data_IF_352900419141
#
_entry.id   IF_352900419141
#
_cell.length_a   1.000
_cell.length_b   1.000
_cell.length_c   1.000
_cell.angle_alpha   90.00
_cell.angle_beta   90.00
_cell.angle_gamma   90.00
#
_symmetry.space_group_name_H-M   'P 1'
#
loop_
_entity.id
_entity.type
_entity.pdbx_description
1 polymer ?
#
# COMPACT_ATOMS: atom_id res chain seq x y z
N UNK A 1 1.51 -34.15 -25.74
CA UNK A 1 2.13 -33.02 -25.40
C UNK A 1 0.80 -32.50 -25.02
N UNK A 2 0.27 -32.86 -23.59
CA UNK A 2 -0.81 -32.22 -23.21
C UNK A 2 -0.56 -31.71 -21.78
N UNK A 3 0.15 -32.90 -20.63
CA UNK A 3 0.09 -32.86 -19.53
C UNK A 3 0.53 -32.00 -18.58
N UNK A 4 1.61 -31.28 -19.07
CA UNK A 4 1.77 -29.89 -18.47
C UNK A 4 0.68 -28.74 -18.52
N UNK A 5 0.30 -28.37 -19.25
CA UNK A 5 -0.86 -27.47 -19.17
C UNK A 5 -1.72 -27.85 -18.49
N UNK A 6 -2.64 -28.68 -18.03
CA UNK A 6 -3.23 -29.02 -16.78
C UNK A 6 -2.71 -28.91 -15.46
N UNK A 7 -1.70 -29.55 -15.54
CA UNK A 7 -0.77 -29.25 -14.17
C UNK A 7 -0.33 -27.75 -14.06
N UNK A 8 -0.06 -27.15 -14.51
CA UNK A 8 0.09 -25.50 -14.31
C UNK A 8 -0.93 -24.89 -14.87
N UNK A 9 -2.38 -25.22 -15.36
CA UNK A 9 -3.02 -24.44 -15.04
C UNK A 9 -3.56 -24.78 -13.24
N UNK A 10 -3.83 -26.07 -12.86
CA UNK A 10 -4.42 -26.65 -11.32
C UNK A 10 -3.59 -25.81 -10.52
N UNK A 11 -1.77 -25.92 -10.90
CA UNK A 11 -1.14 -24.87 -9.79
C UNK A 11 -1.41 -23.70 -9.85
N UNK A 12 -1.58 -23.07 -10.95
CA UNK A 12 -2.34 -21.76 -10.65
C UNK A 12 -3.90 -21.04 -9.89
N UNK A 13 -4.47 -22.51 -10.43
CA UNK A 13 -5.90 -22.42 -9.79
C UNK A 13 -5.87 -22.59 -8.17
N UNK A 14 -5.06 -23.42 -7.43
CA UNK A 14 -4.69 -23.80 -6.51
C UNK A 14 -3.77 -21.87 -5.41
N UNK A 15 -2.80 -21.44 -6.01
CA UNK A 15 -2.76 -20.78 -5.93
C UNK A 15 -3.76 -19.21 -5.65
N UNK A 16 -4.42 -19.35 -7.37
CA UNK A 16 -5.48 -18.07 -6.78
C UNK A 16 -6.26 -18.16 -5.62
N UNK A 17 -7.25 -19.81 -5.70
CA UNK A 17 -7.77 -20.11 -4.67
C UNK A 17 -7.65 -19.74 -3.37
N UNK A 18 -5.90 -20.02 -2.82
CA UNK A 18 -5.13 -19.84 -1.69
C UNK A 18 -5.58 -18.35 -1.56
N UNK A 19 -5.02 -17.26 -2.70
CA UNK A 19 -4.63 -15.58 -2.84
C UNK A 19 -5.81 -15.34 -2.54
N UNK A 20 -7.30 -15.72 -2.77
CA UNK A 20 -8.27 -15.24 -2.63
C UNK A 20 -8.72 -14.64 -1.48
N UNK A 21 -8.18 -15.78 -0.19
CA UNK A 21 -8.65 -15.36 1.23
C UNK A 21 -7.44 -14.18 1.69
N UNK A 22 -6.73 -13.94 0.71
CA UNK A 22 -5.95 -12.57 1.01
C UNK A 22 -6.48 -11.34 1.14
N UNK A 23 -6.65 -10.17 1.62
CA UNK A 23 -7.32 -9.01 2.12
C UNK A 23 -6.76 -8.22 0.72
N UNK A 24 -7.21 -7.49 0.09
CA UNK A 24 -6.82 -6.86 -1.19
C UNK A 24 -5.76 -7.78 -2.24
N UNK A 25 -6.26 -9.10 -2.76
CA UNK A 25 -5.98 -9.90 -3.76
C UNK A 25 -7.29 -10.72 -4.48
N UNK A 26 -8.38 -10.39 -3.77
CA UNK A 26 -9.71 -10.72 -4.42
C UNK A 26 -10.19 -9.08 -5.08
N UNK A 27 -9.67 -8.29 -4.84
CA UNK A 27 -10.10 -7.06 -5.30
C UNK A 27 -8.89 -5.95 -6.11
N UNK A 28 -8.21 -6.61 -6.64
CA UNK A 28 -6.70 -6.39 -6.94
C UNK A 28 -5.87 -5.02 -6.59
N UNK A 29 -6.29 -4.71 -5.27
CA UNK A 29 -5.66 -3.87 -4.29
C UNK A 29 -4.25 -3.97 -4.57
N UNK A 30 -3.60 -5.07 -4.06
CA UNK A 30 -2.25 -5.61 -3.80
C UNK A 30 -1.47 -5.27 -5.04
N UNK A 31 -2.17 -6.10 -5.99
CA UNK A 31 -1.58 -5.74 -7.18
C UNK A 31 -1.53 -4.18 -8.01
N UNK A 32 -2.05 -3.39 -7.48
CA UNK A 32 -2.59 -2.00 -7.61
C UNK A 32 -1.33 -1.62 -6.98
N UNK A 33 -1.11 -1.88 -5.68
CA UNK A 33 0.01 -1.37 -4.75
C UNK A 33 1.75 -1.76 -5.64
N UNK A 34 1.33 -2.53 -5.68
CA UNK A 34 2.76 -3.45 -6.47
C UNK A 34 2.95 -2.72 -7.71
N UNK A 35 2.16 -2.33 -8.35
CA UNK A 35 2.26 -1.92 -9.99
C UNK A 35 2.78 -0.51 -10.18
N UNK A 36 1.71 0.58 -8.69
CA UNK A 36 2.50 1.82 -8.78
C UNK A 36 3.91 1.91 -8.06
N UNK A 37 4.13 0.90 -7.06
CA UNK A 37 5.32 1.44 -6.00
C UNK A 37 6.34 0.92 -7.32
N UNK A 38 6.03 -0.15 -8.02
CA UNK A 38 7.29 -0.45 -9.08
C UNK A 38 7.58 0.75 -9.86
N UNK A 39 6.46 1.63 -10.51
CA UNK A 39 6.18 2.33 -11.55
C UNK A 39 7.26 3.51 -10.53
N UNK A 40 6.54 4.38 -9.70
CA UNK A 40 7.51 5.14 -8.78
C UNK A 40 8.82 5.02 -8.93
N UNK A 41 9.11 3.99 -8.41
CA UNK A 41 10.56 3.61 -8.04
C UNK A 41 11.33 3.46 -9.42
N UNK A 42 10.93 3.05 -10.46
CA UNK A 42 11.59 3.08 -11.50
C UNK A 42 11.36 4.58 -12.30
N UNK A 43 10.67 5.43 -11.95
CA UNK A 43 10.24 6.92 -12.81
C UNK A 43 10.84 8.01 -11.67
N UNK A 44 11.15 7.33 -10.67
CA UNK A 44 11.99 8.65 -9.71
C UNK A 44 13.46 8.32 -9.23
N UNK A 45 14.24 9.47 -8.95
CA UNK A 45 16.01 9.82 -9.17
C UNK A 45 15.56 8.48 -7.62
N UNK A 46 17.25 8.03 -7.38
CA UNK A 46 16.61 7.11 -6.10
C UNK A 46 16.67 7.86 -5.13
N UNK A 47 16.90 8.96 -4.41
CA UNK A 47 16.91 10.12 -3.18
C UNK A 47 15.32 10.05 -3.42
N UNK A 48 14.56 10.58 -4.49
CA UNK A 48 13.03 11.02 -4.61
C UNK A 48 12.82 9.54 -3.89
N UNK A 49 12.66 8.38 -4.60
CA UNK A 49 11.92 7.15 -4.24
C UNK A 49 11.99 7.06 -3.12
N UNK A 50 13.68 6.91 -2.18
CA UNK A 50 13.45 6.88 -0.98
C UNK A 50 13.11 7.58 -0.11
N UNK A 51 13.10 8.91 -0.78
CA UNK A 51 12.12 10.31 0.31
C UNK A 51 10.49 9.54 0.13
N UNK A 52 10.25 9.07 -0.86
CA UNK A 52 8.42 9.56 -1.45
C UNK A 52 8.25 7.90 -0.25
N UNK A 53 9.16 7.01 -0.42
CA UNK A 53 9.10 5.64 0.05
C UNK A 53 8.82 5.80 2.14
N UNK A 54 9.48 6.86 2.19
CA UNK A 54 9.64 7.36 4.08
C UNK A 54 8.33 8.21 4.26
N UNK A 55 7.90 9.00 3.01
CA UNK A 55 6.61 9.61 3.75
C UNK A 55 5.52 9.13 3.13
N UNK A 56 5.14 7.75 2.65
CA UNK A 56 4.36 6.62 2.74
C UNK A 56 4.29 6.01 3.58
N UNK A 57 5.46 5.67 4.43
CA UNK A 57 5.59 4.87 5.84
C UNK A 57 5.23 6.03 6.64
N UNK A 58 5.45 7.27 6.68
CA UNK A 58 5.09 7.89 7.77
C UNK A 58 3.45 8.74 7.84
N UNK A 59 2.75 8.41 6.66
CA UNK A 59 1.15 8.34 6.26
C UNK A 59 0.67 7.21 6.98
N UNK A 60 1.27 5.94 6.99
CA UNK A 60 0.97 4.65 6.97
C UNK A 60 1.16 4.26 8.64
N UNK A 61 2.25 4.86 9.23
CA UNK A 61 2.43 4.67 10.82
C UNK A 61 1.11 5.84 11.34
N UNK A 62 1.18 6.94 10.91
CA UNK A 62 0.09 8.04 11.31
C UNK A 62 -1.26 7.71 11.58
N UNK A 63 -1.79 6.45 10.64
CA UNK A 63 -3.25 6.25 10.44
C UNK A 63 -2.92 4.89 11.47
N UNK A 64 -2.07 3.96 11.55
CA UNK A 64 -2.10 2.55 12.42
C UNK A 64 -2.05 3.85 13.99
N UNK A 65 -1.09 4.39 14.12
CA UNK A 65 -1.28 5.22 15.56
C UNK A 65 -2.62 5.67 15.94
N UNK A 66 -3.60 5.82 15.16
CA UNK A 66 -4.46 6.66 15.08
C UNK A 66 -5.76 5.42 15.33
N UNK A 67 -5.42 4.25 15.52
CA UNK A 67 -6.41 3.16 15.90
C UNK A 67 -6.67 1.91 14.26
N UNK A 68 -5.78 2.93 13.09
CA UNK A 68 -6.04 2.29 11.65
C UNK A 68 -5.44 0.78 11.58
N UNK A 69 -6.56 -0.12 11.06
CA UNK A 69 -6.22 -1.54 10.82
C UNK A 69 -6.72 -2.69 11.72
N UNK A 70 -7.92 -1.65 12.69
CA UNK A 70 -7.86 -2.27 14.46
C UNK A 70 -6.67 -2.53 15.21
N UNK A 71 -5.94 -1.64 15.25
CA UNK A 71 -4.98 -1.29 16.09
C UNK A 71 -5.62 -0.47 17.20
N UNK A 72 -4.77 -0.71 18.53
CA UNK A 72 -5.53 -0.11 19.30
C UNK A 72 -4.57 1.45 19.55
N UNK A 73 -5.71 2.64 19.31
CA UNK A 73 -4.82 4.02 18.77
C UNK A 73 -4.23 3.80 20.42
N UNK A 74 -3.25 4.68 19.78
CA UNK A 74 -2.18 5.51 20.61
C UNK A 74 -2.58 6.52 21.34
N UNK A 75 -1.91 7.13 22.73
CA UNK A 75 -2.18 8.49 23.05
C UNK A 75 -1.56 9.26 22.10
N UNK A 76 -2.10 9.83 21.65
CA UNK A 76 -0.95 10.66 20.72
C UNK A 76 -1.33 12.21 20.57
N UNK A 77 -0.91 13.34 19.56
CA UNK A 77 -1.28 14.54 19.04
C UNK A 77 -2.89 14.43 18.99
N UNK A 78 -3.49 15.70 19.31
CA UNK A 78 -4.97 15.90 19.30
C UNK A 78 -5.17 15.51 17.46
N UNK A 79 -6.57 14.37 17.57
CA UNK A 79 -7.31 14.89 15.74
C UNK A 79 -6.64 15.79 14.97
N UNK A 80 -6.77 17.54 15.16
CA UNK A 80 -6.51 18.51 13.75
C UNK A 80 -5.35 18.05 13.39
N UNK A 81 -4.17 18.09 15.04
CA UNK A 81 -2.79 18.08 14.60
C UNK A 81 -2.34 16.82 13.88
N UNK A 82 -2.69 15.96 14.33
CA UNK A 82 -2.88 14.44 13.39
C UNK A 82 -3.31 14.82 11.65
N UNK A 83 -4.00 14.89 11.59
CA UNK A 83 -4.90 15.28 9.85
C UNK A 83 -3.95 16.76 9.43
N UNK A 84 -3.50 17.63 10.16
CA UNK A 84 -2.58 18.32 9.59
C UNK A 84 -1.17 18.11 9.49
N UNK A 85 -0.62 16.98 10.17
CA UNK A 85 0.47 16.37 10.05
C UNK A 85 0.37 15.43 8.75
N UNK A 86 -0.97 14.99 8.77
CA UNK A 86 -1.18 14.08 7.18
C UNK A 86 -1.22 14.91 5.94
N UNK A 87 -2.09 16.09 6.13
CA UNK A 87 -1.77 16.81 4.68
C UNK A 87 -0.76 17.27 4.01
N UNK A 88 0.32 17.06 5.19
CA UNK A 88 1.93 17.87 5.35
C UNK A 88 2.60 16.79 4.34
N UNK A 89 2.57 15.62 5.07
CA UNK A 89 3.09 14.27 4.39
C UNK A 89 2.56 14.10 2.79
N UNK A 90 0.98 14.26 3.00
CA UNK A 90 0.36 14.11 1.49
C UNK A 90 1.14 15.09 0.84
N UNK A 91 1.31 16.66 0.99
CA UNK A 91 2.03 17.64 0.46
C UNK A 91 3.01 17.44 -0.30
N UNK A 92 3.49 17.21 0.99
CA UNK A 92 5.11 16.52 0.34
C UNK A 92 5.25 14.93 -0.41
N UNK A 93 4.65 14.04 -0.50
CA UNK A 93 4.59 13.21 -1.37
C UNK A 93 4.18 13.74 -2.44
N UNK A 94 3.07 14.55 -2.62
CA UNK A 94 2.93 14.79 -4.11
C UNK A 94 4.09 15.80 -4.61
N UNK A 95 4.68 16.75 -3.97
CA UNK A 95 5.55 17.57 -4.43
C UNK A 95 6.75 16.50 -5.03
N UNK A 96 7.17 15.72 -4.38
CA UNK A 96 8.07 14.44 -4.69
C UNK A 96 8.01 13.91 -6.33
N UNK A 97 6.30 13.46 -6.80
CA UNK A 97 5.65 12.90 -8.05
C UNK A 97 4.90 14.19 -8.79
N UNK A 98 5.46 15.36 -8.84
CA UNK A 98 4.76 16.32 -9.43
C UNK A 98 4.72 16.54 -10.65
N UNK A 99 5.84 16.15 -11.11
CA UNK A 99 6.39 15.88 -12.67
C UNK A 99 5.64 15.04 -13.07
N UNK A 100 5.31 14.09 -12.16
CA UNK A 100 4.82 12.66 -13.60
C UNK A 100 3.25 12.61 -13.01
N UNK A 101 2.62 13.03 -13.99
CA UNK A 101 0.93 12.91 -13.53
C UNK A 101 0.35 12.11 -13.47
N UNK A 102 0.67 10.55 -14.23
CA UNK A 102 -0.23 9.56 -14.05
C UNK A 102 0.61 8.89 -12.31
N UNK A 103 1.45 9.16 -12.03
CA UNK A 103 1.64 8.89 -10.39
C UNK A 103 0.79 10.18 -9.44
N UNK A 104 0.82 11.23 -9.57
CA UNK A 104 -0.26 11.83 -8.92
C UNK A 104 -1.82 11.91 -8.81
N UNK A 105 -2.23 11.19 -10.38
CA UNK A 105 -3.51 10.75 -10.33
C UNK A 105 -3.90 9.62 -9.19
N UNK A 106 -2.92 8.52 -9.16
CA UNK A 106 -3.57 7.57 -8.71
C UNK A 106 -3.05 7.43 -7.69
N UNK A 107 -1.81 8.47 -6.59
CA UNK A 107 -1.83 8.34 -4.93
C UNK A 107 -2.83 8.57 -4.31
N UNK A 108 -3.75 9.14 -3.91
CA UNK A 108 -4.53 8.53 -3.36
C UNK A 108 -5.02 7.08 -3.19
N UNK A 109 -5.31 6.70 -4.24
CA UNK A 109 -5.72 5.25 -4.17
C UNK A 109 -4.86 4.23 -3.88
N UNK A 110 -3.66 4.73 -3.88
CA UNK A 110 -1.98 3.86 -3.81
C UNK A 110 -1.93 3.97 -2.09
N UNK A 111 -2.31 5.23 -1.50
CA UNK A 111 -2.20 5.23 -0.45
C UNK A 111 -3.15 4.63 0.45
N UNK A 112 -4.75 4.69 0.08
CA UNK A 112 -5.46 3.73 0.31
C UNK A 112 -5.63 2.45 0.12
N UNK A 113 -4.68 1.54 -0.89
CA UNK A 113 -4.70 0.46 -0.77
C UNK A 113 -3.02 -0.14 0.34
N UNK A 114 -2.36 0.84 0.70
CA UNK A 114 -1.26 0.50 1.10
C UNK A 114 -1.97 0.26 2.59
N UNK A 115 -2.60 1.20 2.77
CA UNK A 115 -2.70 1.07 4.52
C UNK A 115 -4.21 -0.52 4.26
N UNK A 116 -5.04 -0.78 3.80
CA UNK A 116 -6.03 -1.88 2.92
C UNK A 116 -4.77 -3.18 3.27
N UNK A 117 -3.82 -3.37 3.05
CA UNK A 117 -2.98 -4.09 2.55
C UNK A 117 -2.24 -4.68 4.58
N UNK A 118 -2.06 -3.29 4.83
CA UNK A 118 -1.62 -2.91 5.99
C UNK A 118 -2.50 -3.28 7.24
N UNK A 119 -4.03 -3.32 7.22
CA UNK A 119 -4.70 -3.66 7.69
C UNK A 119 -4.92 -5.36 7.75
N UNK A 120 -4.94 -5.77 6.45
CA UNK A 120 -5.16 -6.99 6.39
C UNK A 120 -4.18 -7.72 6.86
N UNK A 121 -2.70 -7.51 7.25
CA UNK A 121 -1.37 -8.34 7.44
C UNK A 121 -1.63 -8.15 9.10
N UNK A 122 -2.11 -6.79 10.04
CA UNK A 122 -2.42 -6.70 11.34
C UNK A 122 -3.57 -8.05 11.57
N UNK A 123 -4.77 -7.60 10.73
CA UNK A 123 -5.80 -8.64 11.38
C UNK A 123 -5.33 -9.79 10.86
N UNK A 124 -4.40 -10.50 10.40
CA UNK A 124 -4.33 -11.67 9.63
C UNK A 124 -3.34 -12.47 11.48
N UNK A 125 -2.63 -11.46 12.17
CA UNK A 125 -1.39 -11.80 12.95
C UNK A 125 -0.37 -12.12 12.73
N UNK A 126 0.39 -11.90 11.35
CA UNK A 126 1.54 -12.11 10.80
C UNK A 126 2.42 -11.00 11.19
N UNK A 127 1.80 -9.92 11.75
CA UNK A 127 2.80 -9.18 12.50
C UNK A 127 3.44 -9.26 13.79
N UNK A 128 3.87 -10.55 14.03
CA UNK A 128 4.76 -10.93 15.33
C UNK A 128 5.81 -10.46 15.77
#
# INVERSE_FOLDING_TARGET
>A
MSHDADDGAKRAAEINEAMLGMPGYADDSLFFTVRYGERAKNTLRQCDWEEFQRTIDAITDLWIKAGGGGTQPEAGPPPDQRSARAAELRAHAISLIGDFPDLVRDFDRFTASCQAAMAAVTRSGLRK
#
